data_IF_971201104786
#
_entry.id   IF_971201104786
#
_cell.length_a   1.000
_cell.length_b   1.000
_cell.length_c   1.000
_cell.angle_alpha   90.00
_cell.angle_beta   90.00
_cell.angle_gamma   90.00
#
_symmetry.space_group_name_H-M   'P 1'
#
loop_
_entity.id
_entity.type
_entity.pdbx_description
1 polymer ?
#
# COMPACT_ATOMS: atom_id res chain seq x y z
N UNK A 1 17.75 -16.16 3.41
CA UNK A 1 16.39 -17.15 3.48
C UNK A 1 15.50 -16.00 4.04
N UNK A 2 14.38 -15.85 3.89
CA UNK A 2 13.78 -14.94 4.17
C UNK A 2 12.64 -15.60 5.09
N UNK A 3 12.37 -14.75 5.72
CA UNK A 3 11.21 -15.35 7.62
C UNK A 3 10.26 -14.66 7.66
N UNK A 4 10.50 -12.96 6.75
CA UNK A 4 9.41 -12.24 6.97
C UNK A 4 9.06 -11.82 5.75
N UNK A 5 7.48 -11.86 5.33
CA UNK A 5 7.18 -10.93 3.81
C UNK A 5 6.03 -9.88 4.63
N UNK A 6 6.30 -8.59 4.19
CA UNK A 6 5.89 -7.57 4.41
C UNK A 6 5.35 -6.71 2.86
N UNK A 7 3.67 -7.17 3.24
CA UNK A 7 2.70 -6.62 2.07
C UNK A 7 2.53 -5.28 2.14
N UNK A 8 2.60 -4.41 1.04
CA UNK A 8 1.56 -3.18 0.98
C UNK A 8 0.27 -4.07 0.96
N UNK A 9 -0.72 -3.09 1.57
CA UNK A 9 -2.23 -3.11 1.21
C UNK A 9 -2.77 -2.92 -0.30
N UNK A 10 -2.72 -1.29 -0.46
CA UNK A 10 -3.46 -0.88 -1.67
C UNK A 10 -2.24 -1.07 -2.63
N UNK A 11 -2.58 -1.53 -3.77
CA UNK A 11 -2.56 -1.90 -5.09
C UNK A 11 -1.58 -3.03 -5.07
N UNK A 12 -1.42 -3.62 -3.89
CA UNK A 12 -0.89 -5.24 -3.67
C UNK A 12 -1.92 -6.07 -3.15
N UNK A 13 -2.59 -6.36 -2.61
CA UNK A 13 -3.46 -7.25 -1.73
C UNK A 13 -4.50 -6.84 -3.00
N UNK A 14 -5.10 -5.79 -3.04
CA UNK A 14 -6.98 -4.94 -3.50
C UNK A 14 -6.50 -3.90 -4.89
N UNK A 15 -7.65 -3.47 -5.05
CA UNK A 15 -7.26 -3.11 -6.45
C UNK A 15 -8.44 -1.71 -5.72
N UNK A 16 -7.51 -0.75 -5.26
CA UNK A 16 -8.40 0.15 -4.43
C UNK A 16 -8.51 1.63 -4.52
N UNK A 17 -7.44 1.87 -5.80
CA UNK A 17 -7.52 3.07 -6.51
C UNK A 17 -8.58 3.94 -7.45
N UNK A 18 -9.59 2.57 -7.91
CA UNK A 18 -11.07 3.42 -8.20
C UNK A 18 -11.46 3.84 -7.48
N UNK A 19 -11.68 3.08 -6.01
CA UNK A 19 -12.14 3.64 -4.48
C UNK A 19 -11.73 4.64 -3.89
N UNK A 20 -10.54 4.88 -4.30
CA UNK A 20 -9.32 6.12 -3.83
C UNK A 20 -10.53 7.50 -4.49
N UNK A 21 -9.92 7.45 -5.88
CA UNK A 21 -10.83 8.62 -6.60
C UNK A 21 -12.19 8.74 -6.41
N UNK A 22 -12.97 7.97 -6.42
CA UNK A 22 -14.13 8.00 -5.88
C UNK A 22 -14.70 9.26 -4.55
N UNK A 23 -13.59 8.26 -3.64
CA UNK A 23 -13.39 9.54 -2.73
C UNK A 23 -12.71 10.53 -3.10
N UNK A 24 -11.90 11.19 -3.56
CA UNK A 24 -11.42 12.37 -4.07
C UNK A 24 -12.58 12.98 -4.69
N UNK A 25 -12.84 12.47 -5.72
CA UNK A 25 -14.54 13.11 -6.31
C UNK A 25 -15.68 13.99 -5.24
N UNK A 26 -15.93 12.64 -4.64
CA UNK A 26 -16.50 13.44 -3.29
C UNK A 26 -16.19 14.53 -2.50
N UNK A 27 -14.76 14.54 -2.32
CA UNK A 27 -14.06 15.45 -1.61
C UNK A 27 -14.17 17.07 -2.34
N UNK A 28 -13.99 16.94 -3.22
CA UNK A 28 -13.85 17.61 -4.60
C UNK A 28 -15.00 18.45 -4.08
N UNK A 29 -16.08 17.52 -4.40
CA UNK A 29 -17.60 18.20 -4.59
C UNK A 29 -18.01 19.10 -3.35
N UNK A 30 -17.61 17.92 -2.25
CA UNK A 30 -18.00 18.91 -1.07
C UNK A 30 -17.68 20.06 -0.42
N UNK A 31 -16.05 20.34 -1.04
CA UNK A 31 -15.52 21.47 -1.04
C UNK A 31 -15.05 22.67 -1.83
N UNK A 32 -16.04 22.16 -2.87
CA UNK A 32 -15.90 23.20 -4.16
C UNK A 32 -14.67 22.87 -5.01
N UNK A 33 -14.26 22.06 -5.04
CA UNK A 33 -12.76 21.84 -5.65
C UNK A 33 -13.09 21.35 -7.30
N UNK A 34 -11.97 21.89 -8.27
CA UNK A 34 -11.97 20.75 -9.53
C UNK A 34 -11.22 19.49 -9.13
N UNK A 35 -11.96 17.76 -9.28
CA UNK A 35 -11.29 17.10 -9.58
C UNK A 35 -10.88 16.63 -10.43
N UNK A 36 -9.96 15.52 -10.78
CA UNK A 36 -9.99 14.87 -12.45
C UNK A 36 -11.23 13.87 -12.76
N UNK A 37 -11.83 14.31 -13.55
CA UNK A 37 -13.14 13.59 -13.61
C UNK A 37 -12.14 11.33 -13.93
N UNK A 38 -11.39 11.27 -14.97
CA UNK A 38 -11.08 10.12 -15.63
C UNK A 38 -9.69 10.00 -14.71
N UNK A 39 -10.10 8.56 -13.92
CA UNK A 39 -8.99 8.11 -13.56
C UNK A 39 -7.77 8.59 -13.85
N UNK A 40 -7.49 8.41 -15.03
CA UNK A 40 -5.57 8.32 -15.67
C UNK A 40 -5.43 9.57 -15.37
N UNK A 41 -6.04 10.78 -15.73
CA UNK A 41 -5.97 11.67 -14.79
C UNK A 41 -5.81 12.38 -13.14
N UNK A 42 -6.73 11.76 -12.50
CA UNK A 42 -6.12 11.59 -11.31
C UNK A 42 -5.20 10.89 -11.01
N UNK A 43 -4.80 10.27 -11.22
CA UNK A 43 -3.69 9.24 -11.59
C UNK A 43 -2.34 9.92 -11.56
N UNK A 44 -2.74 11.37 -12.57
CA UNK A 44 -1.29 12.16 -12.24
C UNK A 44 -1.44 13.14 -11.30
N UNK A 45 -2.53 13.43 -10.46
CA UNK A 45 -2.51 14.29 -9.25
C UNK A 45 -1.97 13.88 -7.87
N UNK A 46 -2.40 12.30 -8.13
CA UNK A 46 -2.05 11.46 -7.03
C UNK A 46 -0.54 11.37 -6.59
N UNK A 47 -0.20 11.44 -5.55
CA UNK A 47 1.35 11.92 -4.93
C UNK A 47 1.56 10.35 -4.47
N UNK A 48 2.85 10.56 -3.55
CA UNK A 48 3.77 9.33 -3.28
C UNK A 48 2.89 9.45 -1.55
N UNK A 49 2.16 10.62 -1.20
CA UNK A 49 1.58 10.72 0.37
C UNK A 49 0.38 11.52 -0.02
N UNK A 50 -0.58 11.46 0.84
CA UNK A 50 -2.03 11.70 0.91
C UNK A 50 -2.14 13.30 0.92
N UNK A 51 -0.78 14.17 1.45
CA UNK A 51 -0.67 15.52 1.36
C UNK A 51 -0.25 15.65 0.08
N UNK A 52 0.50 15.31 -0.69
CA UNK A 52 0.99 16.04 -2.44
C UNK A 52 -0.16 15.64 -2.86
N UNK A 53 -1.35 14.57 -2.74
CA UNK A 53 -2.02 14.79 -3.54
C UNK A 53 -3.26 15.84 -3.15
N UNK A 54 -3.59 16.44 -2.20
CA UNK A 54 -4.13 17.38 -1.60
C UNK A 54 -3.80 18.56 -1.97
N UNK A 55 -2.13 18.79 -2.40
CA UNK A 55 -1.50 19.79 -2.98
C UNK A 55 -1.71 19.87 -4.44
N UNK A 56 -1.36 18.77 -4.60
CA UNK A 56 -1.64 18.85 -6.33
C UNK A 56 -2.74 19.56 -6.78
N UNK A 57 -4.14 19.32 -6.03
CA UNK A 57 -5.34 19.18 -6.13
C UNK A 57 -5.57 20.79 -5.67
N UNK A 58 -5.08 21.56 -5.24
CA UNK A 58 -5.01 23.02 -4.66
C UNK A 58 -5.99 22.79 -3.73
N UNK A 59 -5.48 22.22 -2.42
CA UNK A 59 -6.46 22.68 -1.40
C UNK A 59 -5.43 23.08 -0.16
N UNK A 60 -6.35 24.04 0.51
CA UNK A 60 -5.41 24.80 1.71
C UNK A 60 -5.19 23.58 2.59
N UNK A 61 -4.20 23.97 4.07
CA UNK A 61 -4.51 22.78 5.31
C UNK A 61 -5.96 22.96 5.65
N UNK A 62 -6.68 23.94 5.62
CA UNK A 62 -8.04 23.71 6.42
C UNK A 62 -8.44 22.58 5.33
N UNK A 63 -8.65 22.80 4.43
CA UNK A 63 -9.78 21.91 3.20
C UNK A 63 -8.80 20.81 3.18
N UNK A 64 -7.81 20.37 3.71
CA UNK A 64 -6.68 18.93 3.86
C UNK A 64 -7.49 18.27 5.13
N UNK A 65 -7.65 19.04 6.02
CA UNK A 65 -8.42 18.79 7.23
C UNK A 65 -9.58 17.98 7.32
N UNK A 66 -10.42 18.97 6.71
CA UNK A 66 -11.55 18.85 6.42
C UNK A 66 -11.81 17.66 5.40
N UNK A 67 -10.96 17.57 4.48
CA UNK A 67 -10.84 16.26 3.65
C UNK A 67 -10.64 14.97 3.69
N UNK A 68 -9.48 14.41 4.83
CA UNK A 68 -8.99 13.76 5.46
C UNK A 68 -9.89 12.97 6.24
N UNK A 69 -11.09 13.99 7.18
CA UNK A 69 -12.50 13.61 7.75
C UNK A 69 -13.20 13.28 6.72
N UNK A 70 -13.18 13.70 5.80
CA UNK A 70 -14.53 13.12 4.66
C UNK A 70 -14.08 11.67 3.97
N UNK A 71 -12.94 11.56 4.07
CA UNK A 71 -11.63 10.75 3.34
C UNK A 71 -12.39 9.39 3.98
N UNK A 72 -12.21 9.47 5.33
CA UNK A 72 -11.99 8.25 6.29
C UNK A 72 -13.78 7.76 6.67
N UNK A 73 -14.44 8.89 6.76
CA UNK A 73 -16.35 8.52 6.68
C UNK A 73 -16.08 7.44 4.92
N UNK A 74 -15.72 7.87 4.41
CA UNK A 74 -16.28 7.64 2.68
C UNK A 74 -15.50 6.43 2.42
N UNK A 75 -14.25 6.47 2.60
CA UNK A 75 -13.41 5.09 2.30
C UNK A 75 -13.72 3.69 2.77
N UNK A 76 -14.72 4.03 3.77
CA UNK A 76 -15.10 2.74 5.01
C UNK A 76 -16.09 1.92 4.31
N UNK A 77 -17.35 3.01 3.41
CA UNK A 77 -18.42 2.65 2.95
C UNK A 77 -17.79 1.87 1.12
N UNK A 78 -16.50 2.10 0.74
CA UNK A 78 -16.30 1.81 -0.15
C UNK A 78 -16.04 -0.13 -0.50
N UNK A 79 -15.63 -0.63 -1.47
CA UNK A 79 -15.38 -1.97 -1.88
C UNK A 79 -14.36 -2.40 -2.61
N UNK A 80 -13.16 -2.44 -2.23
CA UNK A 80 -12.21 -2.80 -3.05
C UNK A 80 -12.45 -4.26 -3.80
N UNK A 81 -11.65 -4.62 -4.58
CA UNK A 81 -11.60 -5.79 -5.17
C UNK A 81 -10.15 -6.33 -4.81
N UNK A 82 -10.01 -7.66 -4.76
CA UNK A 82 -8.80 -8.30 -4.41
C UNK A 82 -8.18 -8.48 -6.05
N UNK A 83 -6.70 -8.66 -5.73
CA UNK A 83 -6.57 -8.81 -7.40
C UNK A 83 -6.55 -10.89 -7.38
N UNK A 84 -6.83 -10.79 -8.79
CA UNK A 84 -7.35 -11.99 -9.40
C UNK A 84 -5.61 -13.16 -8.78
N UNK A 85 -5.89 -14.26 -8.20
CA UNK A 85 -4.64 -15.01 -7.46
C UNK A 85 -4.29 -14.77 -5.82
N UNK A 86 -4.59 -13.47 -5.27
CA UNK A 86 -4.26 -13.31 -4.11
C UNK A 86 -4.63 -14.34 -3.35
N UNK A 87 -5.33 -14.95 -2.75
CA UNK A 87 -5.65 -15.77 -1.65
C UNK A 87 -5.29 -16.44 -2.14
N UNK A 88 -4.96 -17.61 -3.24
CA UNK A 88 -3.99 -18.74 -3.43
C UNK A 88 -2.56 -18.09 -3.00
N UNK A 89 -2.04 -16.57 -3.55
CA UNK A 89 -0.69 -16.82 -2.98
C UNK A 89 -0.82 -16.38 -1.57
N UNK A 90 -1.47 -15.97 -0.86
CA UNK A 90 -1.32 -15.64 0.65
C UNK A 90 -1.62 -17.04 1.07
N UNK A 91 -2.22 -17.96 1.09
CA UNK A 91 -2.35 -19.29 1.12
C UNK A 91 -1.17 -20.10 1.54
N UNK A 92 -0.61 -20.10 0.42
CA UNK A 92 0.64 -20.54 0.26
C UNK A 92 1.71 -19.92 1.05
N UNK A 93 2.10 -18.53 0.54
CA UNK A 93 3.01 -18.38 1.26
C UNK A 93 2.95 -18.39 3.23
N UNK A 94 1.38 -18.33 3.40
CA UNK A 94 1.34 -18.59 4.83
C UNK A 94 2.10 -20.00 5.39
N UNK A 95 1.70 -20.60 4.56
CA UNK A 95 2.63 -21.85 5.17
C UNK A 95 4.27 -21.89 5.63
N UNK A 96 4.65 -21.31 4.92
CA UNK A 96 6.62 -20.90 5.17
C UNK A 96 6.88 -19.68 5.76
N UNK A 97 6.26 -19.04 5.72
CA UNK A 97 6.51 -17.90 5.92
C UNK A 97 5.47 -16.89 6.96
N UNK A 98 6.26 -16.03 7.74
CA UNK A 98 5.67 -14.99 8.69
C UNK A 98 5.32 -13.87 7.44
N UNK A 99 3.86 -13.55 7.94
CA UNK A 99 3.21 -12.24 6.88
C UNK A 99 2.82 -11.05 7.81
N UNK A 100 3.06 -9.90 7.42
CA UNK A 100 2.49 -8.64 7.66
C UNK A 100 1.99 -7.85 6.86
N UNK A 101 0.96 -7.14 7.22
CA UNK A 101 0.14 -6.15 6.53
C UNK A 101 0.89 -4.44 7.00
N UNK A 102 1.82 -3.80 6.41
CA UNK A 102 2.03 -2.39 6.49
C UNK A 102 1.21 -1.66 5.34
N UNK A 103 0.45 -0.63 5.72
CA UNK A 103 -0.13 0.25 5.16
C UNK A 103 -0.66 1.91 5.39
N UNK A 104 -0.52 2.66 5.05
CA UNK A 104 -0.59 3.96 5.17
C UNK A 104 -2.26 3.96 5.18
N UNK A 105 -3.28 3.36 4.36
CA UNK A 105 -4.55 3.15 4.99
C UNK A 105 -5.34 3.50 6.42
N UNK A 106 -6.34 3.71 6.58
CA UNK A 106 -6.94 3.65 8.20
C UNK A 106 -7.06 1.72 8.69
N UNK A 107 -6.76 1.74 9.77
CA UNK A 107 -6.57 0.80 10.82
C UNK A 107 -7.85 -0.37 10.56
N UNK A 108 -9.08 0.53 11.03
CA UNK A 108 -10.25 0.16 10.19
C UNK A 108 -11.30 -0.05 8.90
N UNK A 109 -10.30 0.22 8.17
CA UNK A 109 -10.39 0.08 6.87
C UNK A 109 -10.19 -1.03 6.47
N UNK A 110 -8.56 -1.41 7.08
CA UNK A 110 -7.86 -2.81 6.33
C UNK A 110 -8.53 -3.66 7.20
N UNK A 111 -8.86 -4.33 8.73
CA UNK A 111 -9.09 -4.81 9.04
C UNK A 111 -10.54 -5.27 8.64
N UNK A 112 -11.66 -4.02 8.53
CA UNK A 112 -12.50 -4.98 7.93
C UNK A 112 -12.55 -5.39 7.05
N UNK A 113 -11.50 -4.90 5.71
CA UNK A 113 -11.27 -5.87 4.77
C UNK A 113 -10.92 -7.02 4.52
N UNK A 114 -10.02 -7.23 5.20
CA UNK A 114 -9.01 -8.43 5.10
C UNK A 114 -9.72 -9.58 5.65
N UNK A 115 -10.82 -8.68 6.54
CA UNK A 115 -11.72 -9.62 7.73
C UNK A 115 -12.88 -10.41 6.38
N UNK A 116 -13.84 -9.85 6.05
CA UNK A 116 -14.08 -9.25 4.83
C UNK A 116 -14.18 -10.29 3.69
N UNK A 117 -13.08 -10.03 3.30
CA UNK A 117 -12.22 -10.95 2.35
C UNK A 117 -11.99 -12.60 2.52
N UNK A 118 -11.89 -13.11 4.60
CA UNK A 118 -11.28 -14.30 4.81
C UNK A 118 -10.15 -14.42 4.57
N UNK A 119 -9.34 -13.08 4.48
CA UNK A 119 -7.84 -13.33 4.46
C UNK A 119 -6.68 -12.64 5.62
N UNK A 120 -7.74 -12.55 6.63
CA UNK A 120 -6.81 -11.70 7.52
C UNK A 120 -6.18 -12.78 8.15
N UNK A 121 -6.62 -13.83 8.44
CA UNK A 121 -5.97 -15.08 9.22
C UNK A 121 -4.57 -15.26 8.25
N UNK A 122 -4.48 -14.58 7.56
CA UNK A 122 -2.96 -15.01 6.66
C UNK A 122 -1.72 -14.27 7.23
N UNK A 123 -2.12 -13.34 8.11
CA UNK A 123 -1.06 -11.90 8.54
C UNK A 123 -1.18 -12.43 10.39
N UNK A 124 0.05 -12.19 10.32
CA UNK A 124 0.62 -11.90 12.08
C UNK A 124 -0.22 -10.88 12.49
N UNK A 125 0.35 -9.70 12.00
CA UNK A 125 0.24 -8.39 12.26
C UNK A 125 -0.45 -7.46 11.04
N UNK A 126 -1.06 -6.36 11.29
CA UNK A 126 -1.85 -5.63 11.07
C UNK A 126 -1.42 -3.82 10.95
N UNK A 127 -0.65 -3.22 10.45
CA UNK A 127 0.31 -2.41 11.18
C UNK A 127 -0.23 -1.35 10.10
N UNK A 128 -1.05 -0.89 10.52
CA UNK A 128 -1.81 1.27 9.70
C UNK A 128 -1.53 2.15 10.36
N UNK A 129 -1.81 3.20 8.91
CA UNK A 129 -2.13 4.48 9.86
C UNK A 129 -3.12 4.58 11.48
N UNK A 130 -2.68 5.28 12.25
CA UNK A 130 -3.68 5.52 13.59
C UNK A 130 -4.37 6.52 13.31
N UNK A 131 -3.63 7.43 13.60
CA UNK A 131 -4.32 9.09 13.05
C UNK A 131 -4.65 9.09 11.92
N UNK A 132 -5.50 10.30 10.96
CA UNK A 132 -5.36 11.23 10.36
C UNK A 132 -4.50 12.09 10.19
N UNK A 133 -3.95 12.94 11.41
CA UNK A 133 -3.25 13.63 11.27
C UNK A 133 -1.57 13.70 11.68
N UNK A 134 -1.07 12.38 11.47
CA UNK A 134 0.35 12.21 11.33
C UNK A 134 0.16 11.41 10.20
N UNK A 135 1.49 11.58 9.35
CA UNK A 135 2.48 11.07 8.24
C UNK A 135 2.76 10.17 8.67
N UNK A 136 2.18 9.02 8.55
CA UNK A 136 2.46 7.59 8.13
C UNK A 136 4.18 7.43 7.44
N UNK A 137 4.96 6.60 8.12
CA UNK A 137 6.14 6.54 6.97
C UNK A 137 6.01 4.66 7.51
N UNK A 138 6.57 3.95 6.41
CA UNK A 138 6.53 2.46 6.98
C UNK A 138 7.92 2.47 7.15
N UNK A 139 9.17 3.03 6.89
CA UNK A 139 10.56 3.01 7.38
C UNK A 139 10.61 2.80 8.72
N UNK A 140 9.82 3.34 9.60
CA UNK A 140 9.77 3.39 11.26
C UNK A 140 9.16 1.98 11.66
N UNK A 141 8.05 1.58 10.98
CA UNK A 141 6.76 0.26 11.13
C UNK A 141 8.40 -0.87 10.81
N UNK A 142 8.76 -0.87 9.84
CA UNK A 142 9.84 -1.92 9.24
C UNK A 142 10.74 -2.36 10.35
N UNK A 143 11.32 -0.99 10.58
CA UNK A 143 12.33 -1.25 11.73
C UNK A 143 12.39 -1.59 12.94
N UNK A 144 11.23 -1.24 13.38
CA UNK A 144 10.21 -1.82 14.61
C UNK A 144 10.35 -3.01 14.45
N UNK A 145 9.44 -3.96 13.65
CA UNK A 145 9.18 -5.02 13.42
C UNK A 145 10.41 -5.76 13.43
N UNK A 146 11.58 -5.64 12.43
CA UNK A 146 12.79 -6.22 12.42
C UNK A 146 13.05 -6.34 13.75
N UNK A 147 13.21 -5.37 14.49
CA UNK A 147 13.85 -5.06 16.13
C UNK A 147 12.81 -6.26 17.25
N UNK A 148 12.00 -6.01 16.73
CA UNK A 148 10.94 -7.14 17.79
C UNK A 148 11.20 -8.81 17.44
N UNK A 149 10.81 -8.77 16.06
CA UNK A 149 11.38 -10.03 16.11
C UNK A 149 13.09 -10.81 15.76
N UNK A 150 14.03 -10.08 16.03
CA UNK A 150 15.15 -10.27 16.24
C UNK A 150 15.39 -10.55 14.82
N UNK A 151 14.92 -10.51 13.78
CA UNK A 151 15.47 -10.64 12.09
C UNK A 151 16.72 -9.28 11.58
N UNK A 152 17.08 -10.15 11.02
CA UNK A 152 18.18 -9.02 10.20
C UNK A 152 17.31 -8.62 8.70
N UNK A 153 17.94 -7.59 8.24
CA UNK A 153 16.97 -7.07 7.11
C UNK A 153 17.18 -7.95 5.80
N UNK A 154 18.27 -8.94 5.70
CA UNK A 154 17.97 -9.61 4.62
C UNK A 154 17.12 -10.94 4.84
N UNK A 155 16.70 -11.19 5.91
CA UNK A 155 15.78 -12.14 6.18
C UNK A 155 14.21 -11.77 5.89
N UNK A 156 13.96 -10.23 5.50
CA UNK A 156 12.68 -9.38 5.14
C UNK A 156 12.66 -9.31 4.09
N UNK A 157 11.17 -9.85 3.30
CA UNK A 157 10.63 -9.19 1.82
C UNK A 157 10.19 -8.09 2.20
N UNK A 158 9.83 -7.17 1.33
CA UNK A 158 8.85 -5.97 1.44
C UNK A 158 8.53 -6.36 -0.05
N UNK A 159 6.90 -6.91 -0.21
CA UNK A 159 6.10 -6.90 -1.39
C UNK A 159 5.56 -5.21 -1.53
N UNK A 160 5.77 -4.25 -2.43
CA UNK A 160 4.59 -3.03 -2.90
C UNK A 160 4.60 -2.61 -4.00
N UNK A 161 4.01 -1.45 -4.62
CA UNK A 161 3.53 -1.18 -5.91
C UNK A 161 3.44 0.17 -6.54
N UNK A 162 4.64 0.56 -5.67
CA UNK A 162 5.14 2.13 -5.78
C UNK A 162 6.78 2.54 -5.22
N UNK A 163 6.99 3.49 -6.11
CA UNK A 163 7.96 3.94 -5.58
C UNK A 163 8.38 4.33 -4.43
N UNK A 164 7.47 4.66 -3.36
CA UNK A 164 7.12 4.99 -1.89
C UNK A 164 7.84 3.70 -1.31
N UNK A 165 7.57 2.87 -1.59
CA UNK A 165 7.39 1.67 -0.81
C UNK A 165 8.82 0.76 -1.04
N UNK A 166 9.45 1.23 -2.07
CA UNK A 166 11.01 1.31 -3.11
C UNK A 166 11.72 1.79 -1.63
N UNK A 167 11.33 3.36 -1.99
CA UNK A 167 12.21 4.39 -0.76
C UNK A 167 12.13 4.12 0.58
N UNK A 168 11.15 3.75 1.07
CA UNK A 168 10.57 3.21 2.36
C UNK A 168 11.37 2.28 2.88
N UNK A 169 11.28 1.02 2.24
CA UNK A 169 12.22 -0.06 2.21
C UNK A 169 13.65 0.28 2.58
N UNK A 170 13.94 1.04 1.21
CA UNK A 170 15.37 1.19 1.14
C UNK A 170 15.88 1.90 2.61
N UNK A 171 15.41 2.90 2.92
CA UNK A 171 15.77 3.68 3.83
C UNK A 171 15.31 3.08 5.55
N UNK A 172 14.46 2.00 5.43
CA UNK A 172 14.75 0.62 6.63
C UNK A 172 15.57 -0.31 6.55
N UNK A 173 16.35 0.05 5.82
CA UNK A 173 17.74 -0.92 5.37
C UNK A 173 17.55 -2.19 4.71
N UNK A 174 16.42 -2.23 3.76
CA UNK A 174 15.94 -3.88 2.80
C UNK A 174 16.88 -3.59 1.70
N UNK A 175 16.89 -4.76 1.91
CA UNK A 175 17.77 -5.10 0.48
C UNK A 175 16.67 -5.97 -0.47
N UNK A 176 16.17 -6.64 0.03
CA UNK A 176 15.11 -7.61 -0.61
C UNK A 176 13.71 -6.94 -0.54
N UNK A 177 13.69 -5.94 -1.72
CA UNK A 177 12.02 -5.46 -2.24
C UNK A 177 11.35 -6.21 -3.67
N UNK A 178 10.59 -6.57 -3.72
CA UNK A 178 9.75 -7.16 -4.85
C UNK A 178 8.56 -6.36 -5.03
N UNK A 179 8.60 -5.79 -6.16
CA UNK A 179 7.61 -5.18 -6.83
C UNK A 179 6.45 -5.55 -7.91
N UNK A 180 5.67 -5.41 -7.80
CA UNK A 180 4.41 -5.70 -8.65
C UNK A 180 3.92 -4.53 -9.35
N UNK A 181 3.41 -4.99 -10.71
CA UNK A 181 3.25 -4.32 -11.74
C UNK A 181 1.93 -3.76 -12.49
N UNK A 182 0.95 -5.20 -11.63
CA UNK A 182 -0.83 -5.02 -11.73
C UNK A 182 -1.02 -4.00 -11.02
N UNK A 183 -0.28 -3.19 -9.69
CA UNK A 183 -0.88 -2.44 -8.75
C UNK A 183 -1.29 -1.19 -9.59
N UNK A 184 -1.47 -0.29 -8.62
CA UNK A 184 -1.37 1.03 -9.07
C UNK A 184 -0.05 1.66 -10.23
N UNK A 185 0.76 0.83 -10.11
CA UNK A 185 1.99 1.16 -10.95
C UNK A 185 2.69 2.79 -10.83
N UNK A 186 2.13 3.21 -10.12
CA UNK A 186 2.46 4.75 -10.01
C UNK A 186 4.05 5.07 -9.69
N UNK A 187 4.38 5.51 -10.68
CA UNK A 187 5.80 6.27 -10.44
C UNK A 187 7.09 4.97 -10.34
N UNK A 188 6.86 3.40 -10.50
CA UNK A 188 7.73 3.02 -10.84
C UNK A 188 8.90 3.43 -11.59
N UNK A 189 8.72 3.53 -12.57
CA UNK A 189 9.88 4.02 -13.66
C UNK A 189 10.85 5.42 -12.57
N UNK A 190 10.18 5.94 -11.93
CA UNK A 190 11.26 6.46 -10.40
C UNK A 190 12.27 5.92 -9.99
N UNK A 191 11.86 4.77 -9.91
CA UNK A 191 12.80 3.78 -9.10
C UNK A 191 14.37 3.46 -9.80
N UNK A 192 15.65 4.06 -8.93
CA UNK A 192 16.85 3.70 -9.57
C UNK A 192 16.67 2.48 -10.37
N UNK A 193 17.67 1.64 -11.26
CA UNK A 193 17.64 0.54 -11.92
C UNK A 193 16.07 0.21 -12.20
N UNK A 194 15.22 0.27 -12.43
CA UNK A 194 13.89 -0.36 -12.33
C UNK A 194 13.70 -1.51 -13.19
N UNK A 195 14.26 -1.48 -14.01
CA UNK A 195 14.62 -2.92 -15.23
C UNK A 195 15.35 -3.66 -14.53
N UNK A 196 15.80 -3.57 -13.46
CA UNK A 196 16.94 -4.54 -12.71
C UNK A 196 15.85 -5.10 -11.81
N UNK A 197 15.05 -4.77 -11.00
CA UNK A 197 14.68 -4.90 -10.30
C UNK A 197 13.87 -6.32 -10.44
N UNK A 198 13.79 -6.79 -9.84
CA UNK A 198 12.40 -7.68 -9.93
C UNK A 198 10.94 -7.85 -9.81
N UNK A 199 9.99 -8.09 -10.89
CA UNK A 199 9.09 -6.66 -10.80
C UNK A 199 8.17 -7.91 -11.59
N UNK A 200 6.88 -8.63 -10.55
CA UNK A 200 5.66 -9.45 -11.08
C UNK A 200 4.75 -8.98 -11.80
N UNK A 201 4.02 -9.64 -12.13
CA UNK A 201 2.80 -9.13 -13.39
C UNK A 201 1.38 -9.73 -12.70
N UNK A 202 1.50 -10.88 -11.80
CA UNK A 202 0.49 -11.06 -11.02
C UNK A 202 1.15 -11.59 -9.76
N UNK A 203 -0.53 -11.62 -8.61
CA UNK A 203 -0.02 -11.92 -7.35
C UNK A 203 0.59 -13.49 -7.30
N UNK A 204 0.03 -14.63 -8.22
CA UNK A 204 0.51 -15.88 -7.83
C UNK A 204 2.03 -15.95 -8.65
N UNK A 205 2.62 -14.85 -9.56
CA UNK A 205 4.39 -14.93 -9.42
C UNK A 205 4.79 -14.73 -8.24
N UNK A 206 4.51 -13.96 -7.20
CA UNK A 206 5.39 -13.73 -5.92
C UNK A 206 5.87 -14.76 -5.48
N UNK A 207 5.20 -16.59 -5.47
CA UNK A 207 5.35 -17.41 -5.43
C UNK A 207 6.82 -17.92 -5.50
N UNK A 208 6.93 -17.84 -6.89
CA UNK A 208 8.46 -17.93 -7.25
C UNK A 208 9.56 -16.52 -6.77
N UNK A 209 9.00 -15.50 -7.24
CA UNK A 209 9.76 -14.64 -6.92
C UNK A 209 10.42 -14.57 -5.78
N UNK A 210 10.03 -14.94 -4.45
CA UNK A 210 10.24 -15.03 -2.77
C UNK A 210 11.45 -16.52 -3.31
N UNK A 211 11.11 -17.26 -3.74
CA UNK A 211 12.54 -18.34 -3.99
C UNK A 211 13.37 -18.01 -4.66
N UNK A 212 13.82 -16.52 -5.08
CA UNK A 212 15.15 -15.43 -5.45
C UNK A 212 15.73 -14.49 -5.09
N UNK A 213 15.05 -14.66 -3.66
CA UNK A 213 15.88 -13.95 -2.30
C UNK A 213 16.57 -14.90 -1.09
#
# INVERSE_FOLDING_TARGET
MIKLIIFDYDGVIVDSFPNVHSVYMTICKKLGKKCPNKLEDFKKTYGDHSSDSYDNLGFSEDERIKGNLIFKEEILKKEPKLFEGVIETLERLHRDYKMIVISSSYKEEVEQKLNKFGIRKYFDEVITRETHMARFEKTDSIKKIISSLNLNVEEVLLVGDRNVDFVEGTKAGLKNILLVDYGWGYNLKKIPDYKQKIIVKKPIDILKAVESF
#
